data_IF_323943084871
#
_entry.id   IF_323943084871
#
_cell.length_a   1.000
_cell.length_b   1.000
_cell.length_c   1.000
_cell.angle_alpha   90.00
_cell.angle_beta   90.00
_cell.angle_gamma   90.00
#
_symmetry.space_group_name_H-M   'P 1'
#
loop_
_entity.id
_entity.type
_entity.pdbx_description
1 polymer ?
#
# COMPACT_ATOMS: atom_id res chain seq x y z
N UNK A 1 -36.49 -66.69 -70.65
CA UNK A 1 -36.26 -64.94 -69.45
C UNK A 1 -35.25 -65.98 -69.55
N UNK A 2 -34.27 -64.26 -69.98
CA UNK A 2 -32.75 -64.13 -70.63
C UNK A 2 -32.58 -64.18 -69.25
N UNK A 3 -31.23 -64.84 -68.65
CA UNK A 3 -30.41 -65.33 -67.77
C UNK A 3 -29.95 -63.57 -67.43
N UNK A 4 -29.62 -62.59 -68.29
CA UNK A 4 -28.89 -61.25 -68.12
C UNK A 4 -30.10 -60.66 -67.65
N UNK A 5 -31.16 -60.51 -66.68
CA UNK A 5 -32.15 -60.07 -66.00
C UNK A 5 -32.58 -60.56 -65.04
N UNK A 6 -31.91 -61.22 -64.50
CA UNK A 6 -31.86 -62.21 -62.72
C UNK A 6 -30.45 -61.28 -62.56
N UNK A 7 -29.43 -61.42 -63.21
CA UNK A 7 -28.00 -60.76 -62.87
C UNK A 7 -28.26 -59.13 -62.41
N UNK A 8 -28.99 -58.09 -63.41
CA UNK A 8 -29.16 -56.47 -62.98
C UNK A 8 -29.90 -56.92 -61.87
N UNK A 9 -31.09 -57.89 -61.33
CA UNK A 9 -32.21 -57.80 -60.40
C UNK A 9 -30.99 -57.98 -58.91
N UNK A 10 -30.07 -58.77 -59.10
CA UNK A 10 -29.24 -59.08 -57.49
C UNK A 10 -28.24 -57.67 -57.50
N UNK A 11 -27.42 -57.44 -58.81
CA UNK A 11 -26.93 -56.39 -58.39
C UNK A 11 -27.78 -54.76 -57.52
N UNK A 12 -28.65 -54.70 -57.86
CA UNK A 12 -29.39 -53.25 -57.61
C UNK A 12 -30.11 -53.96 -55.90
N UNK A 13 -30.14 -55.31 -55.48
CA UNK A 13 -30.92 -55.71 -54.22
C UNK A 13 -29.34 -55.28 -53.03
N UNK A 14 -28.48 -55.56 -53.82
CA UNK A 14 -26.99 -55.79 -52.86
C UNK A 14 -26.59 -53.96 -52.70
N UNK A 15 -26.68 -53.31 -53.67
CA UNK A 15 -26.18 -51.74 -53.72
C UNK A 15 -27.50 -51.27 -52.98
N UNK A 16 -28.27 -51.60 -52.92
CA UNK A 16 -29.77 -51.31 -51.28
C UNK A 16 -29.06 -51.33 -49.96
N UNK A 17 -29.00 -52.66 -49.93
CA UNK A 17 -28.53 -53.12 -48.33
C UNK A 17 -27.00 -52.17 -48.10
N UNK A 18 -25.66 -52.20 -49.46
CA UNK A 18 -25.00 -51.57 -48.94
C UNK A 18 -25.18 -50.23 -48.35
N UNK A 19 -26.12 -49.37 -49.16
CA UNK A 19 -26.25 -47.81 -48.76
C UNK A 19 -26.86 -47.77 -47.30
N UNK A 20 -27.87 -48.49 -47.13
CA UNK A 20 -28.40 -48.89 -45.97
C UNK A 20 -27.97 -49.03 -44.59
N UNK A 21 -26.65 -50.04 -44.45
CA UNK A 21 -25.93 -49.74 -43.59
C UNK A 21 -24.58 -49.01 -43.89
N UNK A 22 -24.88 -47.61 -44.94
CA UNK A 22 -23.42 -46.70 -44.22
C UNK A 22 -24.84 -45.44 -43.53
N UNK A 23 -26.11 -45.35 -44.24
CA UNK A 23 -26.43 -44.38 -43.49
C UNK A 23 -26.99 -44.95 -42.07
N UNK A 24 -26.87 -46.12 -41.17
CA UNK A 24 -26.68 -46.52 -40.53
C UNK A 24 -25.74 -46.20 -39.31
N UNK A 25 -24.74 -46.34 -39.70
CA UNK A 25 -23.24 -45.82 -38.93
C UNK A 25 -23.03 -44.53 -38.61
N UNK A 26 -23.41 -43.42 -39.46
CA UNK A 26 -23.21 -42.10 -39.44
C UNK A 26 -24.23 -41.44 -38.30
N UNK A 27 -25.29 -42.27 -37.42
CA UNK A 27 -26.29 -41.94 -36.80
C UNK A 27 -25.74 -42.35 -35.00
N UNK A 28 -24.82 -43.40 -35.07
CA UNK A 28 -24.45 -43.79 -33.98
C UNK A 28 -23.39 -42.82 -33.18
N UNK A 29 -22.17 -41.80 -34.28
CA UNK A 29 -21.39 -41.39 -33.51
C UNK A 29 -21.38 -39.96 -33.16
N UNK A 30 -22.87 -39.63 -32.81
CA UNK A 30 -23.79 -38.11 -32.43
C UNK A 30 -23.77 -38.53 -31.23
N UNK A 31 -23.14 -39.45 -30.21
CA UNK A 31 -23.97 -39.85 -28.87
C UNK A 31 -22.65 -38.86 -28.07
N UNK A 32 -23.10 -37.79 -27.82
CA UNK A 32 -22.37 -37.29 -26.10
C UNK A 32 -20.89 -37.51 -25.66
N UNK A 33 -20.40 -36.24 -27.02
CA UNK A 33 -19.41 -35.71 -25.50
C UNK A 33 -20.32 -35.05 -24.61
N UNK A 34 -20.09 -35.45 -23.22
CA UNK A 34 -20.80 -34.25 -22.65
C UNK A 34 -19.81 -33.09 -21.99
N UNK A 35 -20.29 -31.88 -22.65
CA UNK A 35 -19.76 -30.83 -22.77
C UNK A 35 -20.13 -30.53 -20.99
N UNK A 36 -18.85 -30.72 -20.47
CA UNK A 36 -18.77 -30.51 -19.17
C UNK A 36 -19.44 -29.07 -19.59
N UNK A 37 -20.04 -28.88 -18.49
CA UNK A 37 -20.05 -27.01 -18.87
C UNK A 37 -18.60 -26.80 -18.25
N UNK A 38 -18.60 -25.72 -19.04
CA UNK A 38 -17.38 -24.64 -18.90
C UNK A 38 -18.21 -23.58 -18.04
N UNK A 39 -18.30 -23.79 -16.55
CA UNK A 39 -18.53 -22.82 -15.44
C UNK A 39 -17.46 -21.85 -16.23
N UNK A 40 -18.38 -20.68 -16.56
CA UNK A 40 -17.98 -19.83 -16.86
C UNK A 40 -18.26 -19.08 -14.75
N UNK A 41 -16.53 -18.49 -14.55
CA UNK A 41 -16.36 -18.02 -13.64
C UNK A 41 -16.73 -16.76 -13.94
N UNK A 42 -18.04 -16.76 -13.15
CA UNK A 42 -18.97 -15.03 -13.33
C UNK A 42 -18.18 -14.59 -12.38
N UNK A 43 -17.01 -13.77 -12.95
CA UNK A 43 -15.91 -12.71 -11.67
C UNK A 43 -16.89 -12.10 -11.08
N UNK A 44 -17.00 -12.29 -10.56
CA UNK A 44 -18.12 -11.50 -9.14
C UNK A 44 -17.20 -9.73 -9.05
N UNK A 45 -17.57 -8.95 -9.58
CA UNK A 45 -17.30 -7.51 -9.24
C UNK A 45 -17.42 -6.92 -7.95
N UNK A 46 -16.48 -6.75 -7.33
CA UNK A 46 -16.49 -6.07 -6.12
C UNK A 46 -16.70 -4.33 -5.76
N UNK A 47 -17.26 -4.12 -5.09
CA UNK A 47 -17.25 -2.20 -4.86
C UNK A 47 -16.08 -2.15 -3.90
N UNK A 48 -15.16 -1.52 -3.78
CA UNK A 48 -14.28 -1.20 -2.75
C UNK A 48 -14.27 0.54 -3.43
N UNK A 49 -14.67 1.58 -1.78
CA UNK A 49 -14.33 2.66 -1.66
C UNK A 49 -13.02 3.00 -1.27
N UNK A 50 -12.54 3.87 -2.09
CA UNK A 50 -11.36 4.62 -1.84
C UNK A 50 -11.22 5.74 -1.54
N UNK A 51 -10.73 6.15 -0.53
CA UNK A 51 -10.41 7.67 0.33
C UNK A 51 -8.90 7.76 -0.08
N UNK A 52 -8.68 8.87 -0.53
CA UNK A 52 -8.03 9.85 -0.78
C UNK A 52 -7.49 11.44 -0.49
N UNK A 53 -6.21 11.52 -0.56
CA UNK A 53 -6.19 13.58 -0.04
C UNK A 53 -6.74 13.85 -1.43
N UNK A 54 -7.51 14.30 -2.32
CA UNK A 54 -7.19 14.60 -3.62
C UNK A 54 -7.48 16.09 -3.77
N UNK A 55 -7.79 16.85 -2.70
CA UNK A 55 -7.32 18.16 -2.32
C UNK A 55 -6.66 18.46 -0.85
N UNK A 56 -6.20 19.89 -0.65
CA UNK A 56 -5.50 19.71 0.71
C UNK A 56 -4.39 19.84 0.47
N UNK A 57 -3.78 20.07 1.94
CA UNK A 57 -2.35 20.10 2.07
C UNK A 57 -1.27 18.71 1.48
N UNK A 58 -2.48 17.59 1.53
CA UNK A 58 -1.16 16.41 1.20
C UNK A 58 -1.64 16.04 -0.14
N UNK A 59 -2.02 16.71 -0.66
CA UNK A 59 -2.88 16.03 -2.41
C UNK A 59 -1.89 16.09 -3.31
N UNK A 60 -0.72 16.78 -3.52
CA UNK A 60 0.31 16.52 -4.30
C UNK A 60 1.24 15.41 -3.97
N UNK A 61 1.76 15.29 -2.15
CA UNK A 61 2.50 13.73 -2.06
C UNK A 61 1.51 12.86 -1.86
N UNK A 62 0.33 12.91 -2.04
CA UNK A 62 -0.56 11.74 -2.22
C UNK A 62 -1.01 11.05 -3.33
N UNK A 63 -0.78 11.84 -4.24
CA UNK A 63 -1.27 11.38 -5.91
C UNK A 63 -1.21 10.62 -6.44
N UNK A 64 0.37 10.17 -5.58
CA UNK A 64 0.97 8.48 -5.80
C UNK A 64 0.36 7.26 -5.24
N UNK A 65 -0.37 7.48 -4.11
CA UNK A 65 -1.24 6.86 -3.70
C UNK A 65 -2.43 6.18 -4.62
N UNK A 66 -3.43 7.17 -5.40
CA UNK A 66 -4.03 7.27 -6.29
C UNK A 66 -3.52 5.90 -7.23
N UNK A 67 -2.23 6.48 -8.13
CA UNK A 67 -2.43 6.13 -9.13
C UNK A 67 -1.85 4.73 -8.97
N UNK A 68 -0.94 4.58 -7.82
CA UNK A 68 -0.23 2.73 -7.10
C UNK A 68 -1.97 1.89 -7.14
N UNK A 69 -2.90 2.29 -6.58
CA UNK A 69 -4.50 1.82 -6.75
C UNK A 69 -4.56 1.78 -7.96
N UNK A 70 -4.91 2.80 -9.04
CA UNK A 70 -5.51 2.36 -9.94
C UNK A 70 -4.58 1.75 -11.13
N UNK A 71 -3.02 1.20 -11.22
CA UNK A 71 -2.48 0.45 -11.51
C UNK A 71 -2.73 -0.97 -10.91
N UNK A 72 -2.60 -0.87 -9.59
CA UNK A 72 -2.89 -2.75 -9.28
C UNK A 72 -4.61 -3.38 -9.65
N UNK A 73 -5.42 -2.35 -9.93
CA UNK A 73 -7.12 -2.39 -10.30
C UNK A 73 -7.09 -3.03 -11.76
N UNK A 74 -6.09 -2.25 -12.52
CA UNK A 74 -6.35 -2.53 -14.14
C UNK A 74 -5.69 -3.55 -13.80
N UNK A 75 -4.33 -4.20 -13.43
CA UNK A 75 -3.44 -5.45 -13.79
C UNK A 75 -4.24 -6.48 -13.19
N UNK A 76 -5.01 -6.19 -12.11
CA UNK A 76 -5.78 -7.49 -11.18
C UNK A 76 -7.05 -7.27 -12.70
N UNK A 77 -7.82 -6.20 -13.41
CA UNK A 77 -9.11 -6.62 -13.79
C UNK A 77 -9.19 -6.77 -15.34
N UNK A 78 -7.42 -6.99 -15.55
CA UNK A 78 -7.07 -7.48 -17.03
C UNK A 78 -6.35 -8.96 -17.02
N UNK A 79 -6.30 -9.17 -15.72
CA UNK A 79 -5.65 -10.53 -15.61
C UNK A 79 -6.23 -11.37 -15.80
N UNK A 80 -5.84 -12.69 -16.54
CA UNK A 80 -6.57 -14.41 -16.70
C UNK A 80 -6.76 -14.75 -15.59
N UNK A 81 -5.36 -14.52 -14.69
CA UNK A 81 -5.60 -15.74 -13.04
C UNK A 81 -5.99 -15.40 -12.01
N UNK A 82 -6.82 -13.73 -12.05
CA UNK A 82 -7.80 -13.39 -11.07
C UNK A 82 -9.10 -13.45 -11.61
N UNK A 83 -9.58 -14.52 -10.31
CA UNK A 83 -11.40 -14.58 -10.50
C UNK A 83 -11.99 -13.08 -9.53
N UNK A 84 -11.39 -12.42 -9.15
CA UNK A 84 -11.96 -10.91 -8.66
C UNK A 84 -11.77 -9.92 -9.94
N UNK A 85 -12.94 -9.12 -9.58
CA UNK A 85 -13.04 -7.86 -10.26
C UNK A 85 -13.19 -6.65 -9.69
N UNK A 86 -12.48 -5.81 -9.15
CA UNK A 86 -12.93 -4.35 -8.60
C UNK A 86 -12.94 -3.15 -9.21
N UNK A 87 -14.01 -2.67 -8.69
CA UNK A 87 -14.42 -1.26 -9.02
C UNK A 87 -14.70 -0.29 -8.49
N UNK A 88 -13.44 1.03 -8.55
CA UNK A 88 -13.72 2.11 -7.05
C UNK A 88 -14.55 3.29 -7.57
N UNK A 89 -15.07 3.39 -5.70
CA UNK A 89 -15.98 4.69 -5.59
C UNK A 89 -15.14 5.41 -4.66
N UNK A 90 -14.57 6.40 -5.52
CA UNK A 90 -13.57 7.52 -4.76
C UNK A 90 -13.80 8.83 -4.26
N UNK A 91 -13.68 9.35 -2.72
CA UNK A 91 -13.80 10.32 -2.36
C UNK A 91 -12.69 10.95 -1.72
N UNK A 92 -12.69 12.20 -1.42
CA UNK A 92 -11.83 13.18 -1.10
C UNK A 92 -12.25 13.55 0.40
N UNK A 93 -10.86 13.09 0.79
CA UNK A 93 -10.79 13.67 2.44
C UNK A 93 -10.51 14.95 2.78
N UNK A 94 -9.79 15.63 1.94
CA UNK A 94 -9.50 16.86 1.85
C UNK A 94 -8.39 17.30 2.46
N UNK A 95 -8.04 16.36 2.75
CA UNK A 95 -6.63 16.11 3.57
C UNK A 95 -7.02 16.59 5.18
N UNK A 96 -8.57 16.46 5.66
CA UNK A 96 -8.87 16.35 6.87
C UNK A 96 -9.77 15.50 7.74
N UNK A 97 -9.98 15.59 8.96
CA UNK A 97 -10.40 14.24 9.77
C UNK A 97 -11.76 14.41 9.39
N UNK A 98 -12.41 15.51 9.20
CA UNK A 98 -13.89 15.65 8.93
C UNK A 98 -14.48 15.34 7.32
N UNK A 99 -13.65 15.26 6.61
CA UNK A 99 -13.22 14.89 5.89
C UNK A 99 -13.54 13.40 5.29
N UNK A 100 -12.54 12.37 5.77
CA UNK A 100 -12.54 11.02 6.15
C UNK A 100 -13.66 10.77 6.63
N UNK A 101 -14.18 11.13 7.44
CA UNK A 101 -15.27 10.78 8.50
C UNK A 101 -16.65 10.89 7.47
N UNK A 102 -16.73 11.99 6.90
CA UNK A 102 -18.10 11.99 5.90
C UNK A 102 -17.85 10.94 4.73
N UNK A 103 -16.42 11.24 4.13
CA UNK A 103 -16.27 10.12 3.05
C UNK A 103 -16.50 8.45 3.11
N UNK A 104 -16.13 8.23 4.80
CA UNK A 104 -16.51 6.93 5.28
C UNK A 104 -18.22 6.46 5.34
N UNK A 105 -18.72 7.75 6.08
CA UNK A 105 -20.59 7.54 6.21
C UNK A 105 -20.80 7.52 4.80
N UNK A 106 -20.24 8.23 3.59
CA UNK A 106 -20.87 7.91 2.22
C UNK A 106 -21.02 6.63 2.02
N UNK A 107 -19.26 6.36 1.70
CA UNK A 107 -18.90 4.78 1.28
C UNK A 107 -19.97 3.69 2.00
N UNK A 108 -20.07 4.18 2.85
CA UNK A 108 -20.69 3.13 3.74
C UNK A 108 -22.54 2.61 3.52
N UNK A 109 -23.21 4.22 4.33
CA UNK A 109 -24.47 4.49 4.20
C UNK A 109 -25.23 4.66 2.32
N UNK A 110 -24.52 5.01 1.71
CA UNK A 110 -25.15 5.19 0.16
C UNK A 110 -24.65 4.17 -0.81
N UNK A 111 -23.07 4.48 -0.97
CA UNK A 111 -22.45 3.67 -1.95
C UNK A 111 -22.79 1.90 -1.22
N UNK A 112 -22.49 2.00 0.10
CA UNK A 112 -23.04 0.46 0.65
C UNK A 112 -21.24 -0.46 0.42
N UNK A 113 -20.01 0.16 0.16
CA UNK A 113 -19.30 -0.90 0.12
C UNK A 113 -18.80 -1.78 1.20
N UNK A 114 -18.50 -2.74 0.83
CA UNK A 114 -17.95 -3.97 1.79
C UNK A 114 -16.52 -3.73 2.18
N UNK A 115 -15.81 -2.77 1.46
CA UNK A 115 -14.54 -2.54 1.63
C UNK A 115 -14.05 -1.32 1.42
N UNK A 116 -13.49 -0.58 2.47
CA UNK A 116 -12.88 0.81 2.15
C UNK A 116 -11.59 0.76 2.51
N UNK A 117 -10.43 1.43 1.05
CA UNK A 117 -9.32 1.43 1.13
C UNK A 117 -8.82 2.35 1.54
N UNK A 118 -8.10 3.28 2.29
CA UNK A 118 -7.96 4.82 2.95
C UNK A 118 -8.61 4.64 4.29
N UNK A 119 -8.41 5.85 4.77
CA UNK A 119 -7.68 6.73 4.67
C UNK A 119 -6.13 6.59 5.12
N UNK A 120 -5.47 7.55 4.53
CA UNK A 120 -3.42 7.62 4.75
C UNK A 120 -3.03 7.92 5.73
N UNK A 121 -3.30 9.16 6.50
CA UNK A 121 -3.19 9.72 7.75
C UNK A 121 -3.66 9.34 8.90
N UNK A 122 -2.77 8.99 9.83
CA UNK A 122 -2.98 8.34 11.35
C UNK A 122 -4.54 8.89 12.01
N UNK A 123 -4.11 10.23 11.89
CA UNK A 123 -5.22 11.24 12.47
C UNK A 123 -6.33 11.13 11.80
N UNK A 124 -6.56 10.88 10.49
CA UNK A 124 -7.68 10.38 9.91
C UNK A 124 -8.25 8.58 10.37
N UNK A 125 -7.44 7.72 10.51
CA UNK A 125 -7.49 6.73 10.37
C UNK A 125 -7.96 7.01 12.31
N UNK A 126 -7.95 7.10 12.97
CA UNK A 126 -8.26 7.18 14.14
C UNK A 126 -9.77 7.55 14.24
N UNK A 127 -10.39 8.70 13.86
CA UNK A 127 -11.48 9.05 13.72
C UNK A 127 -12.74 7.66 13.01
N UNK A 128 -12.15 7.47 11.53
CA UNK A 128 -12.66 6.84 10.45
C UNK A 128 -12.63 5.34 11.06
N UNK A 129 -11.98 4.74 11.19
CA UNK A 129 -11.67 2.93 11.84
C UNK A 129 -12.97 3.12 12.90
N UNK A 130 -13.34 3.28 13.78
CA UNK A 130 -14.53 3.33 14.77
C UNK A 130 -15.71 3.60 13.90
N UNK A 131 -15.90 4.03 12.89
CA UNK A 131 -17.19 4.30 11.83
C UNK A 131 -17.20 2.64 11.28
N UNK A 132 -15.96 2.43 10.45
CA UNK A 132 -15.76 0.92 9.80
C UNK A 132 -16.59 -0.16 10.65
N UNK A 133 -15.64 -0.30 11.79
CA UNK A 133 -16.03 -0.76 13.54
C UNK A 133 -17.54 -1.09 13.49
N UNK A 134 -18.09 -0.11 13.52
CA UNK A 134 -19.62 -0.04 14.18
C UNK A 134 -20.45 -0.68 13.00
N UNK A 135 -20.39 -0.66 11.61
CA UNK A 135 -21.16 -1.08 10.70
C UNK A 135 -20.34 -2.58 9.92
N UNK A 136 -19.89 -2.89 10.63
CA UNK A 136 -18.82 -4.52 10.18
C UNK A 136 -18.34 -3.85 8.53
N UNK A 137 -17.91 -2.95 8.20
CA UNK A 137 -17.15 -2.94 7.10
C UNK A 137 -15.58 -3.15 7.42
N UNK A 138 -15.04 -3.75 5.91
CA UNK A 138 -13.06 -4.16 6.00
C UNK A 138 -12.83 -2.40 5.77
N UNK A 139 -11.90 -2.13 6.66
CA UNK A 139 -11.34 -0.95 6.21
C UNK A 139 -9.59 -1.24 6.16
N UNK A 140 -9.17 -0.68 5.17
CA UNK A 140 -7.49 -0.90 5.13
C UNK A 140 -6.82 0.46 4.77
N UNK A 141 -6.17 0.60 5.76
CA UNK A 141 -4.81 1.83 5.72
C UNK A 141 -3.65 1.50 4.93
N UNK A 142 -3.68 2.13 3.71
CA UNK A 142 -2.04 1.58 3.05
C UNK A 142 -1.02 2.17 3.54
N UNK A 143 -1.17 3.17 4.65
CA UNK A 143 -0.46 4.45 5.11
C UNK A 143 -0.33 5.26 6.46
N UNK A 144 -0.94 5.04 7.11
CA UNK A 144 -0.90 5.86 8.55
C UNK A 144 0.15 4.64 9.11
N UNK A 145 0.72 4.85 9.94
CA UNK A 145 1.85 4.49 10.82
C UNK A 145 1.67 4.75 12.40
N UNK A 146 0.90 5.28 12.89
CA UNK A 146 0.58 5.43 14.34
C UNK A 146 0.12 4.08 14.66
N UNK A 147 1.10 3.82 16.05
CA UNK A 147 1.06 2.43 17.01
C UNK A 147 -0.52 2.24 17.37
N UNK A 148 -1.12 1.31 17.25
CA UNK A 148 -2.48 1.15 17.99
C UNK A 148 -3.91 1.32 17.37
N UNK A 149 -3.79 1.91 16.18
CA UNK A 149 -5.01 1.98 15.29
C UNK A 149 -5.64 1.18 14.62
N UNK A 150 -5.43 -0.09 14.83
CA UNK A 150 -6.13 -1.66 14.29
C UNK A 150 -6.30 -2.51 15.61
N UNK A 151 -6.23 -2.14 16.51
CA UNK A 151 -6.51 -2.65 17.52
C UNK A 151 -7.87 -2.76 18.05
N UNK A 152 -8.78 -2.03 17.42
CA UNK A 152 -10.01 -1.04 17.81
C UNK A 152 -10.89 -3.13 17.29
N UNK A 153 -10.91 -3.66 16.11
CA UNK A 153 -11.67 -4.37 15.74
C UNK A 153 -10.65 -5.08 14.85
N UNK A 154 -11.49 -6.57 14.54
CA UNK A 154 -11.26 -7.32 13.56
C UNK A 154 -11.55 -6.97 11.80
N UNK A 155 -11.73 -6.41 11.68
CA UNK A 155 -12.64 -5.29 10.64
C UNK A 155 -11.74 -4.54 9.47
N UNK A 156 -10.45 -4.18 10.56
CA UNK A 156 -9.35 -2.86 10.59
C UNK A 156 -8.29 -3.48 10.42
N UNK A 157 -7.72 -3.28 9.13
CA UNK A 157 -5.92 -3.62 9.15
C UNK A 157 -5.26 -2.40 8.54
N UNK A 158 -4.11 -2.62 8.40
CA UNK A 158 -2.88 -1.35 7.60
C UNK A 158 -2.03 -2.39 7.25
N UNK A 159 -1.58 -1.71 6.07
CA UNK A 159 -0.24 -2.63 4.91
C UNK A 159 0.98 -1.56 5.06
N UNK A 160 1.06 -0.80 6.01
CA UNK A 160 2.26 0.04 6.27
C UNK A 160 2.35 -0.44 7.88
N UNK A 161 3.65 -0.52 7.77
CA UNK A 161 4.59 -0.60 9.41
C UNK A 161 4.46 0.63 10.37
N UNK A 162 3.98 -0.07 11.66
CA UNK A 162 3.76 1.14 12.84
C UNK A 162 5.21 1.73 12.67
N UNK A 163 4.60 2.51 13.82
CA UNK A 163 5.69 3.39 14.78
C UNK A 163 7.02 2.58 15.17
N UNK A 164 6.04 1.55 16.25
CA UNK A 164 6.71 0.63 17.28
C UNK A 164 7.83 -0.29 16.19
N UNK A 165 7.67 -0.63 15.27
CA UNK A 165 8.54 -1.37 14.34
C UNK A 165 9.43 -0.24 14.02
N UNK A 166 9.04 0.28 12.84
CA UNK A 166 10.02 1.51 12.21
C UNK A 166 10.89 2.09 12.81
N UNK A 167 10.60 2.72 13.94
CA UNK A 167 11.31 3.70 14.80
C UNK A 167 12.51 2.79 15.65
N UNK A 168 12.54 2.10 16.15
CA UNK A 168 13.43 1.82 17.42
C UNK A 168 14.31 0.71 15.87
N UNK A 169 14.07 -0.10 15.04
CA UNK A 169 14.92 -0.49 13.95
C UNK A 169 15.36 0.07 13.18
N UNK A 170 14.88 1.85 12.97
CA UNK A 170 16.04 2.70 12.16
C UNK A 170 17.09 3.25 13.35
N UNK A 171 16.44 3.35 14.58
CA UNK A 171 17.72 4.00 15.52
C UNK A 171 18.81 2.98 15.38
N UNK A 172 18.49 1.94 15.64
CA UNK A 172 19.40 0.75 16.06
C UNK A 172 20.16 0.94 15.14
N UNK A 173 20.39 0.96 13.96
CA UNK A 173 21.17 0.79 12.53
C UNK A 173 21.73 2.07 12.02
N UNK A 174 21.14 3.44 12.76
CA UNK A 174 21.64 4.35 12.55
C UNK A 174 22.50 4.99 13.72
N UNK A 175 22.03 4.45 15.01
CA UNK A 175 23.37 4.77 15.71
C UNK A 175 24.65 3.84 15.80
N UNK A 176 24.42 2.88 15.40
CA UNK A 176 25.65 1.59 14.90
C UNK A 176 26.28 1.69 13.80
N UNK A 177 25.63 2.62 12.65
CA UNK A 177 26.41 3.18 11.96
C UNK A 177 27.54 4.25 12.40
N UNK A 178 26.70 5.49 12.56
CA UNK A 178 26.84 6.91 13.12
C UNK A 178 27.44 7.18 14.32
N UNK A 179 27.74 6.18 15.01
CA UNK A 179 27.89 6.67 16.72
C UNK A 179 27.53 7.23 17.31
N UNK A 180 25.89 8.44 17.13
CA UNK A 180 25.47 9.03 17.87
C UNK A 180 25.51 8.97 19.31
N UNK A 181 25.73 9.91 20.07
CA UNK A 181 25.43 9.86 21.88
C UNK A 181 24.72 10.62 22.07
N UNK A 182 24.58 11.69 21.63
CA UNK A 182 23.97 12.72 22.19
C UNK A 182 22.98 14.05 20.84
N UNK A 183 21.71 13.68 21.09
CA UNK A 183 20.78 14.16 20.03
C UNK A 183 20.00 14.90 20.00
N UNK A 184 18.92 15.69 19.39
CA UNK A 184 17.93 16.49 19.64
C UNK A 184 16.80 15.97 18.57
N UNK A 185 15.56 16.45 19.08
CA UNK A 185 14.25 15.79 18.31
C UNK A 185 13.09 16.85 18.02
N UNK A 186 12.67 17.10 17.02
CA UNK A 186 11.59 18.23 16.39
C UNK A 186 10.91 17.24 16.18
N UNK A 187 9.28 17.70 16.22
CA UNK A 187 8.11 16.84 15.98
C UNK A 187 7.05 17.88 15.95
N UNK A 188 6.07 17.86 15.09
CA UNK A 188 4.57 18.34 15.29
C UNK A 188 3.75 18.25 16.08
N UNK A 189 3.75 18.72 16.99
CA UNK A 189 2.65 18.55 18.52
C UNK A 189 0.95 18.74 17.94
N UNK A 190 0.15 18.19 17.12
CA UNK A 190 -0.62 18.50 17.19
C UNK A 190 -1.20 17.07 16.45
N UNK A 191 -0.18 17.00 15.23
CA UNK A 191 -0.34 15.62 14.25
C UNK A 191 -0.18 14.32 14.72
N UNK A 192 -0.95 13.83 15.26
CA UNK A 192 -1.29 12.08 15.87
C UNK A 192 0.22 11.51 15.42
N UNK A 193 0.30 11.22 14.00
CA UNK A 193 1.45 10.53 13.60
C UNK A 193 2.68 11.24 14.41
N UNK A 194 2.76 12.39 14.33
CA UNK A 194 4.38 12.99 14.58
C UNK A 194 4.35 12.82 15.95
N UNK A 195 3.60 12.88 16.93
CA UNK A 195 3.12 12.61 18.09
C UNK A 195 3.87 11.16 18.60
N UNK A 196 3.48 10.42 18.23
CA UNK A 196 3.09 8.69 18.33
C UNK A 196 4.64 8.21 18.06
N UNK A 197 5.44 9.09 16.74
CA UNK A 197 6.50 8.58 16.47
C UNK A 197 7.57 9.81 17.29
N UNK A 198 7.00 10.59 17.66
CA UNK A 198 8.77 11.45 18.72
C UNK A 198 8.23 10.69 19.99
N UNK A 199 7.45 10.29 20.43
CA UNK A 199 7.37 9.02 21.75
C UNK A 199 8.16 7.92 21.55
N UNK A 200 7.69 7.18 20.64
CA UNK A 200 8.47 5.69 20.20
C UNK A 200 10.07 6.32 20.10
N UNK A 201 10.08 7.30 19.03
CA UNK A 201 11.83 7.67 19.22
C UNK A 201 12.29 8.10 20.63
N UNK A 202 12.10 8.70 21.56
CA UNK A 202 12.28 8.92 22.58
C UNK A 202 12.33 7.98 23.24
N UNK A 203 11.86 6.58 23.72
CA UNK A 203 11.84 5.70 24.03
C UNK A 203 12.96 4.81 23.14
N UNK A 204 12.79 4.74 22.03
CA UNK A 204 13.81 4.34 21.43
C UNK A 204 15.23 4.65 21.62
N UNK A 205 15.88 5.77 21.36
CA UNK A 205 17.39 6.60 21.93
C UNK A 205 17.52 6.43 23.27
N UNK A 206 16.21 6.50 24.64
CA UNK A 206 16.75 6.31 25.86
C UNK A 206 17.32 4.80 25.92
N UNK A 207 16.62 3.64 25.22
CA UNK A 207 16.59 2.03 25.35
C UNK A 207 17.94 1.82 24.73
N UNK A 208 18.67 2.71 23.87
CA UNK A 208 19.93 2.73 23.22
C UNK A 208 21.00 3.27 24.05
N UNK A 209 21.06 4.32 24.96
CA UNK A 209 22.15 4.96 25.74
C UNK A 209 21.89 5.86 24.94
N UNK A 210 21.14 6.60 24.31
CA UNK A 210 21.74 7.87 24.04
C UNK A 210 20.82 9.41 24.75
N UNK A 211 20.92 10.13 24.76
CA UNK A 211 20.64 11.14 25.45
C UNK A 211 20.25 12.39 24.38
N UNK A 212 19.12 12.77 25.00
CA UNK A 212 18.48 13.77 24.08
C UNK A 212 18.50 14.93 24.79
N UNK A 213 19.29 15.96 24.15
CA UNK A 213 19.68 17.20 24.33
C UNK A 213 18.14 18.66 24.52
N UNK A 214 17.29 18.31 23.34
CA UNK A 214 16.40 18.58 23.72
C UNK A 214 15.01 18.47 22.60
N UNK A 215 14.12 18.49 22.86
CA UNK A 215 12.87 18.36 22.41
C UNK A 215 12.02 19.17 21.82
N UNK A 216 12.36 19.89 20.92
CA UNK A 216 11.34 21.36 20.52
C UNK A 216 9.74 20.45 19.42
N UNK A 217 9.32 21.51 19.67
CA UNK A 217 8.17 21.01 18.82
C UNK A 217 7.64 22.66 18.10
N UNK A 218 6.29 22.37 16.83
CA UNK A 218 5.78 23.17 16.56
C UNK A 218 4.44 22.85 15.90
N UNK A 219 3.75 23.71 15.41
CA UNK A 219 2.23 23.82 15.61
C UNK A 219 2.13 23.10 13.98
N UNK A 220 1.11 22.32 13.79
CA UNK A 220 0.87 22.21 12.03
C UNK A 220 1.14 23.51 11.44
N UNK A 221 1.25 23.26 10.02
CA UNK A 221 1.17 24.73 9.13
C UNK A 221 1.98 25.48 9.64
N UNK A 222 2.55 25.53 10.88
CA UNK A 222 4.23 26.27 10.73
C UNK A 222 4.82 26.72 10.18
N UNK A 223 5.50 27.99 10.06
CA UNK A 223 6.08 27.77 8.52
C UNK A 223 7.69 28.30 8.74
N UNK A 224 7.65 28.76 9.73
CA UNK A 224 9.49 29.69 10.67
C UNK A 224 9.26 28.61 12.11
N UNK A 225 10.75 28.06 11.79
CA UNK A 225 11.23 27.18 12.50
C UNK A 225 12.89 27.96 12.95
N UNK A 226 12.84 29.00 13.15
CA UNK A 226 13.89 29.75 13.52
C UNK A 226 14.34 29.82 14.78
N UNK A 227 13.15 29.82 15.60
CA UNK A 227 13.08 29.55 17.52
C UNK A 227 13.61 28.02 17.31
N UNK A 228 13.31 27.00 16.91
CA UNK A 228 13.44 25.40 17.31
C UNK A 228 14.82 25.39 17.01
N UNK A 229 15.42 25.59 15.02
CA UNK A 229 17.14 25.27 15.02
C UNK A 229 17.66 26.17 16.14
N UNK A 230 17.43 27.42 16.50
CA UNK A 230 17.97 28.04 17.15
C UNK A 230 18.55 27.21 18.69
N UNK A 231 17.28 26.60 19.69
CA UNK A 231 17.80 26.11 20.70
C UNK A 231 18.72 24.76 19.84
N UNK A 232 18.30 23.97 19.16
CA UNK A 232 18.69 22.75 18.83
C UNK A 232 20.23 22.84 18.54
N UNK A 233 20.62 23.78 17.56
CA UNK A 233 22.11 24.52 17.18
C UNK A 233 22.91 25.01 18.47
N UNK A 234 22.09 25.37 19.66
CA UNK A 234 22.44 25.81 20.60
C UNK A 234 23.10 24.44 21.20
N UNK A 235 22.28 23.34 21.66
CA UNK A 235 22.40 22.21 22.22
C UNK A 235 23.77 21.10 21.72
N UNK A 236 24.18 21.58 20.49
CA UNK A 236 25.06 20.76 20.00
C UNK A 236 25.39 19.35 19.90
N UNK A 237 24.22 18.91 18.95
CA UNK A 237 24.03 17.75 19.05
C UNK A 237 24.88 17.00 17.65
N UNK A 238 24.92 15.37 18.01
CA UNK A 238 25.67 14.64 17.07
C UNK A 238 24.26 14.36 15.64
N UNK A 239 23.68 14.63 15.62
CA UNK A 239 22.07 14.37 14.93
C UNK A 239 20.87 14.34 15.25
N UNK A 240 19.77 15.08 14.38
CA UNK A 240 18.83 15.53 14.66
C UNK A 240 17.63 14.98 13.73
N UNK A 241 16.89 14.59 15.14
CA UNK A 241 15.44 13.24 14.37
C UNK A 241 14.27 14.41 14.17
N UNK A 242 13.49 14.31 13.31
CA UNK A 242 12.35 14.72 12.88
C UNK A 242 11.36 14.18 12.68
N UNK A 243 10.30 13.87 13.26
CA UNK A 243 8.82 13.57 13.39
C UNK A 243 7.97 14.49 13.06
N UNK A 244 7.76 14.24 11.79
CA UNK A 244 6.69 15.37 11.26
C UNK A 244 5.87 14.90 9.88
N UNK A 245 4.77 15.03 9.42
CA UNK A 245 4.09 15.13 7.62
C UNK A 245 4.99 15.14 6.87
N UNK A 246 4.72 15.11 5.75
CA UNK A 246 5.50 14.76 4.35
C UNK A 246 5.63 16.53 4.20
N UNK A 247 4.15 16.86 4.15
CA UNK A 247 4.19 18.64 4.23
C UNK A 247 5.04 19.71 4.23
N UNK A 248 5.44 19.41 5.56
CA UNK A 248 6.95 19.94 5.96
C UNK A 248 7.93 19.82 6.25
N UNK A 249 8.17 18.65 5.41
CA UNK A 249 9.23 18.03 5.39
C UNK A 249 10.49 18.82 4.79
N UNK A 250 10.41 19.05 3.40
CA UNK A 250 11.26 19.92 2.86
C UNK A 250 11.73 21.43 3.35
N UNK A 251 10.42 22.00 4.47
CA UNK A 251 11.03 23.76 4.67
C UNK A 251 11.82 23.31 5.84
N UNK A 252 11.14 22.21 6.38
CA UNK A 252 12.06 22.13 7.78
C UNK A 252 13.30 21.84 6.91
N UNK A 253 14.32 20.83 6.36
CA UNK A 253 15.29 20.68 5.89
C UNK A 253 15.91 22.00 5.62
N UNK A 254 15.26 22.91 4.67
CA UNK A 254 16.02 24.11 3.66
C UNK A 254 16.30 25.07 5.30
N UNK A 255 15.09 25.21 6.03
CA UNK A 255 15.44 26.06 7.55
C UNK A 255 16.48 25.92 8.21
N UNK A 256 16.85 23.93 8.18
CA UNK A 256 17.73 23.67 9.36
C UNK A 256 19.38 23.98 8.70
N UNK A 257 19.52 23.89 7.22
CA UNK A 257 20.48 24.16 6.73
C UNK A 257 20.64 25.43 6.62
N UNK A 258 19.75 26.46 6.33
CA UNK A 258 20.21 27.92 6.02
C UNK A 258 20.06 28.37 7.42
N UNK A 259 19.84 27.95 8.41
CA UNK A 259 20.03 28.34 10.16
C UNK A 259 21.36 28.25 10.77
N UNK A 260 21.82 27.23 9.70
CA UNK A 260 23.35 26.68 10.00
C UNK A 260 23.68 25.40 10.83
N UNK A 261 22.62 24.87 10.37
CA UNK A 261 22.90 23.16 10.92
C UNK A 261 24.08 22.60 9.90
N UNK A 262 24.99 22.01 10.36
CA UNK A 262 26.35 21.34 9.35
C UNK A 262 26.07 20.46 8.71
N UNK A 263 26.73 19.93 8.01
CA UNK A 263 25.85 19.01 6.96
C UNK A 263 26.74 17.47 7.36
N UNK A 264 27.66 17.62 8.69
CA UNK A 264 28.04 16.86 9.57
C UNK A 264 27.51 16.01 10.61
N UNK A 265 26.14 17.07 10.76
CA UNK A 265 25.41 16.54 11.79
C UNK A 265 24.13 16.33 10.87
N UNK A 266 23.60 14.90 10.57
CA UNK A 266 22.37 14.02 10.42
C UNK A 266 21.09 14.74 10.32
N UNK A 267 20.33 14.76 9.36
CA UNK A 267 18.59 14.69 9.62
C UNK A 267 18.44 13.52 9.56
N UNK A 268 17.21 12.69 10.63
CA UNK A 268 17.19 12.09 10.39
C UNK A 268 15.33 11.75 10.41
N UNK A 269 14.74 11.43 9.89
CA UNK A 269 13.11 11.85 9.43
C UNK A 269 12.67 10.02 9.21
N UNK A 270 11.79 10.80 10.03
CA UNK A 270 10.55 8.96 10.21
C UNK A 270 9.62 8.82 8.99
N UNK A 271 9.71 8.03 8.04
CA UNK A 271 8.53 7.84 6.86
C UNK A 271 8.58 8.72 6.23
N UNK A 272 8.16 10.05 6.29
CA UNK A 272 7.52 10.86 5.79
C UNK A 272 8.51 11.71 4.57
N UNK A 273 9.98 11.21 4.49
CA UNK A 273 10.65 11.95 3.39
C UNK A 273 10.43 10.98 2.18
N UNK A 274 9.81 11.88 1.49
CA UNK A 274 9.61 11.19 0.04
C UNK A 274 10.19 11.98 -1.36
N UNK A 275 10.51 11.26 -2.14
CA UNK A 275 11.35 12.26 -4.04
C UNK A 275 10.76 13.12 -3.66
N UNK A 276 9.61 13.47 -3.48
CA UNK A 276 9.38 15.05 -4.08
C UNK A 276 9.78 15.97 -2.96
N UNK A 277 9.71 15.83 -1.59
CA UNK A 277 10.43 16.32 -0.78
C UNK A 277 11.88 16.29 -0.96
N UNK A 278 12.51 15.45 -1.15
CA UNK A 278 14.09 15.59 -1.84
C UNK A 278 13.77 16.67 -2.56
N UNK A 279 13.37 16.47 -3.64
CA UNK A 279 13.93 17.86 -4.72
C UNK A 279 12.95 18.91 -4.64
N UNK A 280 12.17 19.18 -3.85
CA UNK A 280 11.89 20.44 -3.50
C UNK A 280 12.91 21.30 -2.40
N UNK A 281 13.82 20.16 -1.27
CA UNK A 281 14.25 20.81 -0.78
C UNK A 281 15.74 20.56 -0.99
N UNK A 282 16.33 20.31 -2.38
CA UNK A 282 17.38 20.47 -3.12
C UNK A 282 18.86 20.14 -2.46
N UNK A 283 19.69 20.62 -2.53
CA UNK A 283 21.09 20.54 -1.64
C UNK A 283 20.91 20.24 0.00
N UNK A 284 19.62 21.28 0.55
CA UNK A 284 19.13 20.76 1.51
C UNK A 284 18.75 19.48 2.28
N UNK A 285 18.51 18.51 1.23
CA UNK A 285 18.19 17.10 1.32
C UNK A 285 19.73 16.23 1.81
N UNK A 286 20.30 16.58 1.01
CA UNK A 286 21.98 15.58 1.03
C UNK A 286 22.06 15.55 2.91
N UNK A 287 22.89 14.32 2.91
CA UNK A 287 22.57 13.12 3.43
C UNK A 287 21.70 13.21 4.91
N UNK A 288 20.28 13.16 4.37
CA UNK A 288 19.26 12.82 5.39
C UNK A 288 18.98 11.45 4.89
N UNK A 289 18.69 11.30 6.31
CA UNK A 289 18.05 9.55 6.47
C UNK A 289 16.82 9.43 6.91
N UNK A 290 16.25 8.64 5.84
CA UNK A 290 14.63 8.06 6.63
C UNK A 290 14.77 6.81 7.00
N UNK A 291 13.95 6.45 7.91
CA UNK A 291 13.35 5.12 7.79
C UNK A 291 12.11 4.55 7.32
N UNK A 292 11.86 3.72 6.30
CA UNK A 292 11.37 3.40 5.62
C UNK A 292 10.43 2.06 5.24
N UNK A 293 9.45 2.11 5.02
CA UNK A 293 8.97 0.41 4.01
C UNK A 293 9.39 0.03 3.21
N UNK A 294 9.69 0.55 2.26
CA UNK A 294 9.57 0.08 0.78
C UNK A 294 11.40 1.17 0.08
N UNK A 295 11.92 0.64 -0.91
CA UNK A 295 12.63 1.05 -1.84
C UNK A 295 12.60 0.42 -3.36
N UNK A 296 12.71 1.21 -4.23
CA UNK A 296 12.45 1.36 -5.57
C UNK A 296 13.45 0.14 -6.50
N UNK A 297 14.74 -0.25 -5.73
CA UNK A 297 15.80 -0.68 -5.97
C UNK A 297 15.41 -2.38 -5.43
N UNK A 298 14.60 -2.71 -4.53
CA UNK A 298 14.48 -3.90 -3.59
C UNK A 298 14.31 -4.87 -4.88
N UNK A 299 15.00 -5.95 -4.57
CA UNK A 299 14.76 -7.29 -5.13
C UNK A 299 13.85 -8.28 -4.65
N UNK A 300 12.50 -7.71 -4.17
CA UNK A 300 10.82 -8.28 -3.84
C UNK A 300 10.65 -8.61 -5.19
N UNK A 301 9.87 -9.27 -5.16
CA UNK A 301 8.25 -10.16 -6.09
C UNK A 301 7.63 -8.97 -6.72
N UNK A 302 8.09 -9.36 -8.01
CA UNK A 302 7.44 -8.06 -8.72
C UNK A 302 7.76 -6.84 -8.34
N UNK A 303 9.07 -6.18 -7.59
CA UNK A 303 9.03 -4.86 -7.58
C UNK A 303 9.66 -3.77 -8.74
N UNK A 304 10.29 -4.96 -9.52
CA UNK A 304 11.04 -4.19 -10.57
C UNK A 304 9.79 -3.88 -11.89
N UNK A 305 8.76 -5.18 -11.86
CA UNK A 305 7.70 -4.88 -12.89
C UNK A 305 7.04 -3.68 -12.55
N UNK A 306 6.32 -3.56 -10.91
CA UNK A 306 5.54 -2.49 -10.76
C UNK A 306 6.44 -1.22 -10.94
N UNK A 307 7.88 -0.88 -10.49
CA UNK A 307 8.36 0.47 -11.11
C UNK A 307 8.49 0.88 -12.48
N UNK A 308 8.95 -0.48 -13.23
CA UNK A 308 8.44 -0.08 -14.68
C UNK A 308 6.96 0.53 -14.78
N UNK A 309 6.18 -0.47 -14.82
CA UNK A 309 4.70 -0.28 -15.30
C UNK A 309 4.37 0.99 -15.01
N UNK A 310 4.55 1.78 -13.32
CA UNK A 310 4.09 3.00 -12.94
C UNK A 310 4.49 3.86 -13.61
N UNK A 311 5.99 4.23 -14.32
CA UNK A 311 6.82 4.80 -15.17
C UNK A 311 6.35 4.72 -16.02
N UNK A 312 5.89 3.56 -16.94
CA UNK A 312 5.59 3.96 -18.33
C UNK A 312 4.16 4.34 -18.48
N UNK A 313 3.42 4.01 -17.29
CA UNK A 313 1.91 4.57 -17.32
C UNK A 313 1.70 6.26 -16.93
N UNK A 314 2.91 6.63 -15.93
CA UNK A 314 2.45 7.80 -15.60
C UNK A 314 3.76 9.00 -15.57
N UNK A 315 4.86 8.52 -16.02
CA UNK A 315 5.67 9.48 -16.41
C UNK A 315 6.47 9.37 -15.15
N UNK A 316 6.24 9.56 -14.24
CA UNK A 316 6.75 9.60 -13.04
C UNK A 316 6.93 8.15 -11.91
N UNK A 317 7.85 9.09 -11.37
CA UNK A 317 8.72 7.80 -10.47
C UNK A 317 7.48 7.26 -9.17
N UNK A 318 7.40 6.12 -8.92
CA UNK A 318 6.48 5.54 -7.86
C UNK A 318 7.36 6.34 -6.33
N UNK A 319 6.38 6.60 -5.56
CA UNK A 319 6.81 6.82 -4.18
C UNK A 319 6.47 5.77 -3.56
N UNK A 320 6.68 5.56 -1.97
CA UNK A 320 6.57 4.60 -1.26
C UNK A 320 4.86 4.47 -1.21
N UNK A 321 3.70 5.50 -0.66
CA UNK A 321 3.15 5.57 -1.01
C UNK A 321 2.26 5.12 -2.20
N UNK A 322 2.58 4.95 -3.31
CA UNK A 322 2.14 4.31 -4.46
C UNK A 322 2.15 2.92 -3.97
N UNK A 323 3.56 2.25 -3.74
CA UNK A 323 3.81 1.00 -3.64
C UNK A 323 3.06 0.12 -2.54
N UNK A 324 2.82 0.85 -1.12
CA UNK A 324 1.70 0.53 -0.17
C UNK A 324 0.37 0.45 -0.59
N UNK A 325 -0.05 1.32 -1.10
CA UNK A 325 -1.41 0.99 -2.30
C UNK A 325 -1.57 0.50 -3.08
N UNK A 326 -0.92 0.29 -4.33
CA UNK A 326 -0.61 -1.25 -4.85
C UNK A 326 -0.85 -2.18 -4.44
N UNK A 327 0.19 -2.56 -2.98
CA UNK A 327 -0.05 -3.88 -2.10
C UNK A 327 -1.64 -4.16 -1.62
N UNK A 328 -1.63 -3.08 -0.79
CA UNK A 328 -2.91 -3.00 -0.64
C UNK A 328 -3.91 -3.84 -1.26
N UNK A 329 -4.28 -3.38 -2.30
CA UNK A 329 -4.99 -3.56 -3.82
C UNK A 329 -4.53 -5.35 -3.58
N UNK A 330 -3.74 -5.58 -4.18
CA UNK A 330 -3.23 -7.20 -4.25
C UNK A 330 -3.67 -8.78 -3.28
N UNK A 331 -3.48 -7.72 -1.67
CA UNK A 331 -3.36 -8.48 -0.27
C UNK A 331 -5.33 -8.62 -0.20
N UNK A 332 -6.18 -7.20 -0.90
CA UNK A 332 -7.69 -7.25 -0.83
C UNK A 332 -8.18 -8.50 -1.82
N UNK A 333 -6.80 -8.58 -2.73
CA UNK A 333 -7.72 -9.57 -4.23
C UNK A 333 -7.80 -10.26 -3.73
N UNK A 334 -6.27 -11.12 -3.17
CA UNK A 334 -5.48 -12.35 -2.25
C UNK A 334 -7.20 -12.80 -1.67
N UNK A 335 -7.34 -11.72 -0.24
CA UNK A 335 -8.45 -11.91 0.47
C UNK A 335 -9.90 -12.62 0.36
N UNK A 336 -10.25 -11.91 -0.44
CA UNK A 336 -11.71 -12.09 -1.47
C UNK A 336 -11.44 -13.10 -2.23
N UNK A 337 -10.14 -13.40 -3.05
CA UNK A 337 -10.85 -15.18 -3.67
C UNK A 337 -10.17 -16.25 -2.67
N UNK A 338 -9.73 -15.64 -1.68
CA UNK A 338 -9.79 -16.97 -0.58
C UNK A 338 -10.90 -17.13 0.26
N UNK A 339 -11.54 -16.12 0.25
CA UNK A 339 -13.16 -15.69 1.08
C UNK A 339 -13.78 -16.63 0.30
N UNK A 340 -13.75 -15.90 -1.19
CA UNK A 340 -14.60 -16.75 -2.61
C UNK A 340 -16.56 -16.11 -2.13
N UNK A 341 -16.13 -14.71 -1.24
CA UNK A 341 -17.14 -13.85 -0.83
C UNK A 341 -17.09 -12.72 -1.23
N UNK A 342 -18.03 -11.88 -1.13
CA UNK A 342 -17.83 -10.20 -1.04
C UNK A 342 -18.23 -9.74 0.58
N UNK A 343 -18.86 -10.58 1.31
CA UNK A 343 -18.92 -10.18 2.29
C UNK A 343 -17.97 -9.84 3.54
N UNK A 344 -18.08 -8.64 3.88
CA UNK A 344 -17.40 -7.97 5.07
C UNK A 344 -16.46 -8.67 5.89
N UNK A 345 -17.44 -9.48 6.50
CA UNK A 345 -16.97 -10.78 7.65
C UNK A 345 -16.11 -11.73 7.38
N UNK A 346 -16.78 -12.77 5.90
CA UNK A 346 -15.17 -13.27 5.53
C UNK A 346 -14.34 -13.07 4.32
N UNK A 347 -14.36 -11.51 4.44
CA UNK A 347 -12.87 -10.49 3.79
C UNK A 347 -12.13 -10.65 5.06
N UNK A 348 -13.11 -10.20 6.37
CA UNK A 348 -12.04 -9.84 7.36
C UNK A 348 -11.13 -11.01 7.79
N UNK A 349 -11.88 -12.33 7.41
CA UNK A 349 -11.35 -13.13 8.22
C UNK A 349 -10.44 -13.79 7.51
N UNK A 350 -10.37 -14.11 6.03
CA UNK A 350 -9.41 -14.15 5.04
C UNK A 350 -8.23 -13.09 5.05
N UNK A 351 -8.35 -11.82 5.66
CA UNK A 351 -7.10 -10.94 5.32
C UNK A 351 -6.22 -11.59 6.87
N UNK A 352 -7.13 -11.60 7.76
CA UNK A 352 -6.30 -12.52 9.35
C UNK A 352 -5.77 -13.30 9.17
N UNK A 353 -5.98 -14.12 7.89
CA UNK A 353 -5.44 -15.17 8.09
C UNK A 353 -3.87 -15.25 6.54
N UNK A 354 -3.66 -14.09 6.29
CA UNK A 354 -2.79 -13.99 5.30
C UNK A 354 -1.26 -14.01 6.27
N UNK A 355 -0.34 -14.53 5.65
CA UNK A 355 1.04 -14.96 5.92
C UNK A 355 1.82 -15.13 4.71
N UNK A 356 3.01 -14.74 4.87
CA UNK A 356 4.16 -14.94 4.13
C UNK A 356 4.01 -14.71 2.49
N UNK A 357 2.94 -13.71 2.04
CA UNK A 357 2.65 -13.46 1.11
C UNK A 357 3.50 -12.46 0.13
N UNK A 358 3.53 -13.46 -1.33
CA UNK A 358 4.76 -12.37 -1.58
C UNK A 358 3.97 -10.90 -2.27
N UNK A 359 4.90 -9.74 -1.78
CA UNK A 359 4.63 -8.36 -2.49
C UNK A 359 5.80 -7.81 -2.54
N UNK A 360 5.41 -7.11 -3.06
CA UNK A 360 6.49 -5.54 -3.38
C UNK A 360 7.40 -5.00 -2.93
N UNK A 361 6.61 -5.08 -1.47
CA UNK A 361 7.33 -4.46 0.04
C UNK A 361 7.97 -5.92 0.44
N UNK A 362 8.13 -7.05 0.22
CA UNK A 362 8.39 -8.35 0.63
C UNK A 362 7.76 -9.62 0.93
N UNK A 363 7.71 -10.56 1.60
CA UNK A 363 7.13 -11.61 2.15
C UNK A 363 6.31 -10.78 3.66
N UNK A 364 4.43 -10.45 3.25
CA UNK A 364 4.14 -9.90 3.97
C UNK A 364 2.91 -10.86 4.88
N UNK A 365 2.84 -10.05 6.05
CA UNK A 365 1.91 -10.96 6.56
C UNK A 365 0.80 -9.71 7.67
N UNK A 366 0.01 -10.06 8.15
CA UNK A 366 -0.70 -9.67 9.41
C UNK A 366 -0.64 -9.93 10.45
N UNK A 367 -0.15 -8.97 12.09
CA UNK A 367 0.02 -9.63 12.91
C UNK A 367 -1.46 -9.89 13.60
N UNK A 368 -1.55 -10.12 14.51
CA UNK A 368 -2.86 -10.61 15.53
C UNK A 368 -3.76 -9.40 15.42
N UNK A 369 -3.59 -8.26 15.35
CA UNK A 369 -3.84 -7.04 15.75
C UNK A 369 -4.60 -6.23 14.17
N UNK A 370 -4.44 -6.93 13.26
CA UNK A 370 -4.37 -6.53 11.62
C UNK A 370 -3.33 -5.35 11.07
N UNK A 371 -2.14 -5.50 12.26
CA UNK A 371 -1.18 -4.42 11.36
C UNK A 371 0.12 -5.46 10.43
N UNK A 372 1.01 -4.53 9.97
CA UNK A 372 1.85 -4.87 8.52
C UNK A 372 2.97 -5.80 9.49
N UNK A 373 3.30 -6.91 8.78
CA UNK A 373 4.73 -7.86 9.33
C UNK A 373 5.50 -7.93 8.05
N UNK A 374 6.72 -7.11 7.70
CA UNK A 374 7.31 -7.00 6.72
C UNK A 374 8.78 -6.53 7.47
N UNK A 375 9.78 -6.12 6.55
CA UNK A 375 11.55 -6.20 6.90
C UNK A 375 11.26 -4.00 6.66
N UNK A 376 11.68 -3.49 7.72
CA UNK A 376 11.80 -2.43 7.43
C UNK A 376 12.98 -1.67 7.18
N UNK A 377 13.33 -0.73 6.37
CA UNK A 377 14.67 -0.30 5.33
C UNK A 377 14.70 1.19 6.20
N UNK A 378 15.85 1.26 6.01
CA UNK A 378 16.87 2.82 6.16
C UNK A 378 17.95 3.29 4.91
N UNK A 379 16.55 4.24 4.52
CA UNK A 379 17.64 4.88 3.37
C UNK A 379 18.16 6.28 3.48
N UNK A 380 19.33 6.26 2.76
CA UNK A 380 19.58 7.92 2.76
C UNK A 380 19.43 8.66 1.56
N UNK A 381 19.70 9.92 1.42
CA UNK A 381 19.65 10.91 0.48
C UNK A 381 21.14 10.70 -0.01
N UNK A 382 21.98 10.67 -1.24
CA UNK A 382 22.94 11.21 -1.61
C UNK A 382 22.91 11.22 -3.24
N UNK A 383 23.40 12.05 -3.77
CA UNK A 383 23.01 12.79 -5.06
C UNK A 383 21.77 13.23 -5.72
N UNK A 384 20.76 13.53 -4.36
CA UNK A 384 19.49 13.73 -4.42
C UNK A 384 18.84 12.85 -4.49
N UNK A 385 18.94 11.41 -4.82
CA UNK A 385 18.45 9.91 -5.08
C UNK A 385 18.68 9.39 -3.84
N UNK A 386 18.00 8.38 -3.26
CA UNK A 386 17.86 7.39 -2.18
C UNK A 386 18.65 6.33 -2.59
N UNK A 387 19.59 6.33 -1.27
CA UNK A 387 19.90 4.81 -1.75
C UNK A 387 19.89 4.15 0.02
N UNK A 388 20.07 2.84 0.27
CA UNK A 388 20.24 2.33 1.35
C UNK A 388 21.32 2.35 2.13
N UNK A 389 20.97 2.70 3.10
CA UNK A 389 22.08 2.92 4.47
C UNK A 389 22.76 1.40 4.62
N UNK A 390 24.00 1.58 4.12
CA UNK A 390 24.75 -0.22 4.37
C UNK A 390 25.91 1.01 5.69
#
# INVERSE_FOLDING_TARGET
>A
MNSKKIIAFAFVLVFIVLIASFIGCERIQQIVHPTTPQMESVSEEILIGAVYPLTGRFSSAHLSSRYGTELAVGEINTSQHSSVKIRLITEDDRSSVEGAVEAFNKLIHQDKVPVILGPGSSSQVQEAFPIAHQNQIVAMSPSSAASGLSAISDFVFRTNLTTDVLIPNGVRVTQEKLGYQRVATLFDEVDLFSQVSDEALRNALTDNGVEILTTESFQTEETDFSAQFTRIKTSDPDAIFISSTVADISNILIQGRELGIPFDIPFIVNLTLSSNSVKAAEDAAEGTITFTSWDSTADTPGNQAFVQNYIAKYGIEPSIWAAQYYTAVYILAKAIEDAQSTDPEAIAAALAEIRDFDTILGPFSFNAVGDAVYDPIVLIVKDGEFEVFE
#
